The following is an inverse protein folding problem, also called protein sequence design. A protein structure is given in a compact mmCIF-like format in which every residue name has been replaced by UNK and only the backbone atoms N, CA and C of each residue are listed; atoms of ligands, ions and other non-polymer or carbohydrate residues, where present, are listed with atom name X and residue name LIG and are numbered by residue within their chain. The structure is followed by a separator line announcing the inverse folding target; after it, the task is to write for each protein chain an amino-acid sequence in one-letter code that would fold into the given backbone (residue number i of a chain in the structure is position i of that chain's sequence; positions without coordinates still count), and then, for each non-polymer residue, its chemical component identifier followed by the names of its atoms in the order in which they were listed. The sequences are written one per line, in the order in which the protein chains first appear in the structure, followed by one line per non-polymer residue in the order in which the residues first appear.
data_IF_309723055185
#
_entry.id   IF_309723055185
#
_cell.length_a   1.000
_cell.length_b   1.000
_cell.length_c   1.000
_cell.angle_alpha   90.00
_cell.angle_beta   90.00
_cell.angle_gamma   90.00
#
_symmetry.space_group_name_H-M   'P 1'
#
loop_
_entity.id
_entity.type
_entity.pdbx_description
1 polymer ?
#
# COMPACT_ATOMS: atom_id res chain seq x y z
N UNK A 1 -7.66 1.39 -16.45
CA UNK A 1 -6.84 1.79 -15.08
C UNK A 1 -7.09 -0.21 -14.65
N UNK A 2 -5.98 -0.70 -14.58
CA UNK A 2 -5.97 -2.30 -13.86
C UNK A 2 -5.54 -2.22 -12.54
N UNK A 3 -6.00 -2.42 -11.81
CA UNK A 3 -5.88 -2.35 -10.01
C UNK A 3 -5.78 -3.94 -10.45
N UNK A 4 -4.44 -4.11 -9.41
CA UNK A 4 -4.17 -5.49 -9.24
C UNK A 4 -4.18 -5.17 -7.12
N UNK A 5 -4.74 -6.19 -6.43
CA UNK A 5 -4.82 -5.86 -5.04
C UNK A 5 -4.21 -7.62 -4.69
N UNK A 6 -3.52 -7.94 -3.79
CA UNK A 6 -2.93 -8.74 -3.29
C UNK A 6 -3.21 -8.68 -1.45
N UNK A 7 -3.57 -9.97 -0.84
CA UNK A 7 -4.22 -10.02 -0.05
C UNK A 7 -3.30 -11.11 0.39
N UNK A 8 -2.29 -10.76 2.00
CA UNK A 8 -2.12 -11.45 2.58
C UNK A 8 -2.42 -11.83 3.88
N UNK A 9 -3.01 -13.09 4.65
CA UNK A 9 -3.54 -13.31 5.71
C UNK A 9 -3.01 -13.58 6.61
N UNK A 10 -3.36 -13.45 8.05
CA UNK A 10 -2.49 -13.71 9.24
C UNK A 10 -1.00 -12.62 9.21
N UNK A 11 -0.77 -11.58 8.55
CA UNK A 11 0.14 -10.84 8.58
C UNK A 11 0.15 -9.36 9.19
N UNK A 12 0.65 -9.37 9.99
CA UNK A 12 0.60 -8.22 10.85
C UNK A 12 2.12 -6.63 10.50
N UNK A 13 1.82 -6.10 10.01
CA UNK A 13 3.13 -4.41 9.67
C UNK A 13 2.37 -3.25 10.52
N UNK A 14 3.29 -3.19 11.54
CA UNK A 14 3.09 -1.79 11.97
C UNK A 14 2.94 -0.28 11.24
N UNK A 15 2.24 0.52 11.12
CA UNK A 15 2.43 1.67 10.60
C UNK A 15 3.54 2.24 9.87
N UNK A 16 4.60 1.98 10.36
CA UNK A 16 5.79 3.03 10.33
C UNK A 16 6.62 1.95 8.92
N UNK A 17 6.35 0.49 9.24
CA UNK A 17 6.85 -0.57 8.26
C UNK A 17 5.63 -0.40 7.27
N UNK A 18 4.32 0.04 7.04
CA UNK A 18 3.83 0.51 5.81
C UNK A 18 4.07 1.69 5.11
N UNK A 19 4.27 2.63 5.96
CA UNK A 19 4.86 4.11 5.38
C UNK A 19 5.95 4.03 4.42
N UNK A 20 7.12 2.94 5.05
CA UNK A 20 8.57 3.05 5.03
C UNK A 20 8.29 2.10 3.29
N UNK A 21 7.60 1.21 3.27
CA UNK A 21 7.36 0.35 2.23
C UNK A 21 6.71 1.69 0.73
N UNK A 22 5.59 2.07 1.76
CA UNK A 22 4.83 3.26 0.41
C UNK A 22 5.45 4.27 0.15
N UNK A 23 7.10 4.74 0.94
CA UNK A 23 8.04 5.53 -0.09
C UNK A 23 8.76 5.04 -0.67
N UNK A 24 8.94 4.05 -0.23
CA UNK A 24 10.26 2.75 -1.41
C UNK A 24 9.57 2.79 -3.00
N UNK A 25 8.13 1.99 -2.82
CA UNK A 25 7.78 1.63 -3.86
C UNK A 25 7.43 3.31 -4.99
N UNK A 26 7.41 4.24 -4.06
CA UNK A 26 7.04 5.67 -5.38
C UNK A 26 8.29 6.45 -5.66
N UNK A 27 9.47 5.45 -5.49
CA UNK A 27 10.75 6.07 -6.12
C UNK A 27 11.10 4.71 -7.14
N UNK A 28 10.60 4.02 -7.25
CA UNK A 28 10.56 2.62 -8.44
C UNK A 28 9.87 3.47 -9.81
N UNK A 29 10.82 3.33 -11.01
CA UNK A 29 10.70 4.06 -12.20
C UNK A 29 9.65 3.26 -12.56
N UNK A 30 8.59 3.66 -13.91
CA UNK A 30 7.47 3.51 -14.12
C UNK A 30 6.19 3.13 -12.67
N UNK A 31 6.63 3.58 -11.62
CA UNK A 31 5.25 3.98 -10.60
C UNK A 31 5.15 4.92 -10.85
N UNK A 32 3.85 5.36 -11.15
CA UNK A 32 3.34 6.64 -11.04
C UNK A 32 2.88 6.93 -9.74
N UNK A 33 2.02 6.16 -8.97
CA UNK A 33 1.50 5.97 -7.38
C UNK A 33 2.11 4.61 -6.63
N UNK A 34 2.31 4.35 -5.99
CA UNK A 34 2.44 3.10 -4.68
C UNK A 34 1.88 3.47 -3.02
N UNK A 35 0.76 3.00 -2.61
CA UNK A 35 0.23 3.14 -1.51
C UNK A 35 -0.08 1.83 -0.79
N UNK A 36 0.67 1.43 0.30
CA UNK A 36 0.50 0.66 1.49
C UNK A 36 0.09 0.46 2.36
N UNK A 37 -1.50 0.44 2.94
CA UNK A 37 -2.11 0.11 4.27
C UNK A 37 -2.67 -0.70 4.68
N UNK A 38 -3.09 -0.25 5.94
CA UNK A 38 -4.43 -1.24 6.63
C UNK A 38 -5.46 -1.24 5.72
N UNK A 39 -6.29 -2.43 5.29
CA UNK A 39 -7.39 -2.58 4.59
C UNK A 39 -8.45 -2.55 5.46
N UNK A 40 -8.65 -1.32 6.13
CA UNK A 40 -9.86 -0.48 6.53
C UNK A 40 -10.46 0.71 5.66
N UNK A 41 -11.76 0.51 6.01
CA UNK A 41 -13.10 1.17 5.70
C UNK A 41 -12.19 2.62 5.13
N UNK A 42 -11.62 3.25 6.46
CA UNK A 42 -11.02 4.69 5.91
C UNK A 42 -9.91 4.74 4.78
N UNK A 43 -8.98 3.92 4.73
CA UNK A 43 -8.03 3.59 3.41
C UNK A 43 -8.64 3.80 2.35
N UNK A 44 -9.82 2.44 2.41
CA UNK A 44 -10.38 2.06 1.38
C UNK A 44 -11.45 3.45 0.42
N UNK A 45 -11.43 4.78 1.32
CA UNK A 45 -11.65 5.74 0.21
C UNK A 45 -11.01 7.02 -0.02
N UNK A 46 -9.56 6.75 0.07
CA UNK A 46 -8.30 7.26 0.45
C UNK A 46 -7.14 6.55 -1.38
N UNK A 47 -7.83 5.47 -1.89
CA UNK A 47 -7.60 4.74 -2.84
C UNK A 47 -7.98 4.91 -4.15
#
# INVERSE_FOLDING_TARGET
MSIRIVVKKNTYFDSVSLMSISTRANKLDGVEQAFVAMATEMNKGVL
#
